data_IF_442919101567
#
_entry.id   IF_442919101567
#
_cell.length_a   1.000
_cell.length_b   1.000
_cell.length_c   1.000
_cell.angle_alpha   90.00
_cell.angle_beta   90.00
_cell.angle_gamma   90.00
#
_symmetry.space_group_name_H-M   'P 1'
#
loop_
_entity.id
_entity.type
_entity.pdbx_description
1 polymer ?
#
# COMPACT_ATOMS: atom_id res chain seq x y z
N UNK A 1 -16.96 -12.37 12.10
CA UNK A 1 -16.84 -12.14 10.38
C UNK A 1 -15.91 -12.62 9.28
N UNK A 2 -16.72 -12.92 7.75
CA UNK A 2 -15.86 -14.07 7.59
C UNK A 2 -14.92 -13.12 6.42
N UNK A 3 -13.81 -13.76 6.40
CA UNK A 3 -12.96 -13.59 5.96
C UNK A 3 -13.05 -14.00 4.53
N UNK A 4 -12.83 -13.97 3.36
CA UNK A 4 -13.04 -14.43 1.71
C UNK A 4 -12.11 -14.54 0.92
N UNK A 5 -11.58 -15.60 0.61
CA UNK A 5 -10.11 -15.26 -0.33
C UNK A 5 -10.61 -15.39 -1.82
N UNK A 6 -10.10 -14.88 -2.47
CA UNK A 6 -10.33 -14.86 -4.18
C UNK A 6 -8.63 -14.77 -5.05
N UNK A 7 -9.23 -14.88 -5.78
CA UNK A 7 -8.11 -14.27 -6.98
C UNK A 7 -9.19 -13.60 -8.60
N UNK A 8 -7.84 -13.34 -9.32
CA UNK A 8 -8.45 -12.58 -10.57
C UNK A 8 -7.45 -13.01 -11.39
N UNK A 9 -7.72 -13.20 -12.85
CA UNK A 9 -6.70 -13.03 -13.58
C UNK A 9 -6.41 -11.92 -14.56
N UNK A 10 -5.74 -11.07 -14.40
CA UNK A 10 -5.38 -9.53 -15.15
C UNK A 10 -5.28 -9.78 -16.78
N UNK A 11 -5.98 -8.68 -17.52
CA UNK A 11 -5.35 -9.15 -18.82
C UNK A 11 -4.36 -9.45 -19.09
N UNK A 12 -3.28 -8.71 -18.67
CA UNK A 12 -1.76 -9.52 -18.53
C UNK A 12 -1.43 -11.35 -18.17
N UNK A 13 -2.55 -11.65 -18.12
CA UNK A 13 -2.57 -13.12 -17.79
C UNK A 13 -1.88 -13.68 -16.28
N UNK A 14 -1.95 -13.24 -15.49
CA UNK A 14 -1.34 -12.69 -14.15
C UNK A 14 -2.45 -13.11 -13.37
N UNK A 15 -2.81 -14.19 -12.84
CA UNK A 15 -3.55 -14.40 -11.21
C UNK A 15 -3.23 -13.40 -10.13
N UNK A 16 -4.11 -12.69 -9.65
CA UNK A 16 -3.74 -12.24 -8.40
C UNK A 16 -4.38 -12.65 -7.24
N UNK A 17 -3.85 -12.66 -6.11
CA UNK A 17 -5.09 -12.81 -4.86
C UNK A 17 -4.97 -12.27 -4.14
N UNK A 18 -6.61 -12.20 -3.28
CA UNK A 18 -6.71 -10.92 -2.32
C UNK A 18 -7.90 -11.63 -1.63
N UNK A 19 -8.32 -10.66 -0.57
CA UNK A 19 -8.76 -11.50 0.44
C UNK A 19 -10.14 -10.30 0.56
N UNK A 20 -11.13 -10.70 1.01
CA UNK A 20 -11.85 -8.94 1.16
C UNK A 20 -12.68 -9.42 2.93
N UNK A 21 -12.76 -8.73 3.74
CA UNK A 21 -12.95 -8.96 5.29
C UNK A 21 -14.34 -7.85 5.41
N UNK A 22 -14.99 -7.74 6.19
CA UNK A 22 -16.71 -7.12 6.55
C UNK A 22 -17.63 -6.91 4.93
N UNK A 23 -18.92 -6.19 5.53
CA UNK A 23 -20.10 -6.14 4.27
C UNK A 23 -20.41 -5.12 4.85
N UNK A 24 -19.72 -4.12 4.96
CA UNK A 24 -19.78 -2.54 5.56
C UNK A 24 -20.13 -1.97 3.75
N UNK A 25 -20.28 -0.71 3.35
CA UNK A 25 -20.55 -0.43 2.35
C UNK A 25 -19.42 0.30 1.68
N UNK A 26 -18.90 0.75 2.52
CA UNK A 26 -17.16 2.18 1.79
C UNK A 26 -16.15 0.78 1.97
N UNK A 27 -15.95 0.37 0.69
CA UNK A 27 -14.81 -0.21 0.36
C UNK A 27 -13.35 0.24 0.66
N UNK A 28 -12.70 -0.10 1.39
CA UNK A 28 -11.11 0.01 0.92
C UNK A 28 -10.58 -1.04 0.29
N UNK A 29 -9.39 -0.74 -0.68
CA UNK A 29 -8.65 -0.79 -1.22
C UNK A 29 -7.07 -0.85 -0.75
N UNK A 30 -7.08 -1.95 -0.30
CA UNK A 30 -5.80 -2.06 0.51
C UNK A 30 -4.35 -2.78 -0.03
N UNK A 31 -3.31 -1.91 -0.34
CA UNK A 31 -2.25 -2.37 -0.98
C UNK A 31 -0.93 -2.14 -0.04
N UNK A 32 -0.34 -3.13 0.09
CA UNK A 32 0.78 -3.48 0.73
C UNK A 32 2.13 -2.50 0.22
N UNK A 33 3.43 -2.65 1.28
CA UNK A 33 4.39 -2.39 1.39
C UNK A 33 4.96 -3.17 1.05
N UNK A 34 6.70 -3.00 0.44
CA UNK A 34 7.21 -3.62 0.23
C UNK A 34 7.77 -4.93 0.97
N UNK A 35 7.98 -6.24 -0.13
CA UNK A 35 7.90 -7.26 0.42
C UNK A 35 6.78 -7.95 1.19
N UNK A 36 5.78 -7.12 1.30
CA UNK A 36 4.37 -7.53 2.12
C UNK A 36 3.55 -8.85 1.34
N UNK A 37 2.54 -8.29 1.86
CA UNK A 37 1.00 -9.14 1.54
C UNK A 37 -0.39 -8.36 1.89
N UNK A 38 -1.54 -9.23 1.30
CA UNK A 38 -2.65 -8.75 2.06
C UNK A 38 -2.92 -8.97 3.72
N UNK A 39 -2.01 -9.57 4.12
CA UNK A 39 -1.91 -9.97 5.41
C UNK A 39 -1.64 -8.89 6.25
N UNK A 40 -0.54 -7.80 5.75
CA UNK A 40 0.36 -7.04 6.54
C UNK A 40 -0.83 -6.19 6.57
N UNK A 41 -2.26 -5.78 6.56
CA UNK A 41 -3.39 -5.18 6.68
C UNK A 41 -4.00 -5.58 8.41
N UNK A 42 -4.32 -6.86 8.40
CA UNK A 42 -4.47 -7.70 9.30
C UNK A 42 -4.72 -6.89 10.52
N UNK A 43 -3.89 -6.48 11.42
CA UNK A 43 -3.84 -5.78 12.34
C UNK A 43 -4.71 -4.31 12.57
N UNK A 44 -4.43 -4.02 11.05
CA UNK A 44 -5.41 -2.67 10.92
C UNK A 44 -6.95 -3.03 10.64
N UNK A 45 -7.31 -3.77 9.84
CA UNK A 45 -8.50 -4.37 9.32
C UNK A 45 -9.25 -4.85 10.78
N UNK A 46 -8.75 -5.44 12.13
CA UNK A 46 -9.40 -5.87 13.22
C UNK A 46 -9.61 -4.72 14.48
N UNK A 47 -8.82 -3.63 13.17
CA UNK A 47 -9.02 -2.38 14.56
C UNK A 47 -10.43 -1.13 13.24
N UNK A 48 -10.66 -1.75 12.26
CA UNK A 48 -12.42 -1.24 11.63
C UNK A 48 -13.54 -1.75 12.77
N UNK A 49 -14.32 -0.80 12.08
CA UNK A 49 -16.05 -1.20 12.40
C UNK A 49 -16.50 -1.92 11.17
N UNK A 50 -16.33 -3.22 10.73
CA UNK A 50 -16.70 -3.78 9.64
C UNK A 50 -17.92 -3.83 9.17
N UNK A 51 -18.60 -3.59 10.30
CA UNK A 51 -19.94 -2.86 9.28
C UNK A 51 -20.44 -1.74 8.91
N UNK A 52 -19.21 -0.86 8.71
CA UNK A 52 -19.22 0.55 8.06
C UNK A 52 -18.31 0.06 6.81
N UNK A 53 -17.22 -0.82 6.73
CA UNK A 53 -16.09 -1.10 6.08
C UNK A 53 -16.22 -2.57 5.34
N UNK A 54 -15.97 -2.52 4.43
CA UNK A 54 -15.17 -3.87 3.63
C UNK A 54 -13.91 -3.31 3.16
N UNK A 55 -12.82 -4.30 3.80
CA UNK A 55 -11.53 -4.08 3.07
C UNK A 55 -11.34 -5.39 1.88
N UNK A 56 -10.78 -4.70 1.21
CA UNK A 56 -10.22 -5.68 -0.23
C UNK A 56 -8.95 -5.66 -0.20
N UNK A 57 -7.84 -6.41 0.72
CA UNK A 57 -6.57 -5.92 0.35
C UNK A 57 -5.90 -7.21 -0.73
N UNK A 58 -4.93 -7.09 -1.54
CA UNK A 58 -4.71 -8.04 -2.67
C UNK A 58 -3.41 -8.07 -2.28
N UNK A 59 -2.92 -9.19 -2.96
CA UNK A 59 -1.21 -9.15 -3.10
C UNK A 59 -0.93 -8.72 -4.44
N UNK A 60 0.64 -8.38 -4.35
CA UNK A 60 0.41 -7.62 -5.69
C UNK A 60 1.23 -8.61 -6.38
N UNK A 61 1.10 -8.48 -7.88
CA UNK A 61 2.47 -9.51 -8.34
C UNK A 61 3.93 -9.93 -7.45
N UNK A 62 4.06 -10.98 -8.01
CA UNK A 62 5.14 -11.39 -7.33
C UNK A 62 5.67 -11.41 -6.06
N UNK A 63 4.05 -10.99 -5.13
CA UNK A 63 3.87 -11.41 -3.69
C UNK A 63 3.50 -12.31 -3.02
N UNK A 64 2.90 -12.44 -1.93
CA UNK A 64 1.66 -13.36 -1.22
C UNK A 64 1.79 -14.46 -1.82
N UNK A 65 0.38 -14.47 -2.27
CA UNK A 65 -0.26 -15.63 -3.14
C UNK A 65 -0.35 -15.57 -4.36
N UNK A 66 -0.05 -14.10 -4.79
CA UNK A 66 -0.05 -13.77 -6.29
C UNK A 66 1.03 -14.27 -6.83
N UNK A 67 0.64 -14.65 -8.58
CA UNK A 67 1.61 -15.44 -9.23
C UNK A 67 3.37 -14.82 -9.27
N UNK A 68 4.26 -15.27 -9.48
CA UNK A 68 5.60 -15.15 -9.04
C UNK A 68 6.22 -14.48 -10.80
N UNK A 69 5.84 -13.66 -11.56
CA UNK A 69 6.32 -12.97 -12.42
C UNK A 69 7.39 -12.07 -12.67
N UNK A 70 7.88 -12.08 -13.87
CA UNK A 70 9.01 -10.87 -13.94
C UNK A 70 9.07 -9.84 -15.22
N UNK A 71 7.61 -9.26 -15.25
CA UNK A 71 6.96 -8.39 -16.12
C UNK A 71 6.13 -7.96 -15.36
N UNK A 72 5.71 -6.45 -15.67
CA UNK A 72 4.86 -5.78 -15.23
C UNK A 72 4.82 -4.96 -14.16
N UNK A 73 6.15 -4.41 -14.07
CA UNK A 73 6.41 -3.91 -12.65
C UNK A 73 7.02 -2.44 -12.46
N UNK A 74 5.63 -1.71 -12.94
CA UNK A 74 5.45 -0.10 -13.56
C UNK A 74 3.95 0.19 -12.53
N UNK A 75 4.22 1.61 -11.95
CA UNK A 75 2.65 2.20 -11.46
C UNK A 75 1.50 2.09 -12.20
N UNK A 76 1.71 2.35 -13.36
CA UNK A 76 0.29 1.97 -14.13
C UNK A 76 -0.08 1.07 -14.04
N UNK A 77 0.73 -0.48 -14.10
CA UNK A 77 0.32 -1.99 -13.95
C UNK A 77 -0.44 -2.39 -12.80
N UNK A 78 0.71 -1.70 -11.88
CA UNK A 78 0.03 -2.01 -10.51
C UNK A 78 -1.48 -1.17 -10.64
N UNK A 79 -1.68 -0.37 -10.76
CA UNK A 79 -2.82 0.55 -10.54
C UNK A 79 -3.88 -0.23 -11.55
N UNK A 80 -3.63 -0.58 -12.26
CA UNK A 80 -4.35 -2.07 -13.36
C UNK A 80 -4.75 -3.24 -12.70
N UNK A 81 -4.15 -3.75 -12.08
CA UNK A 81 -4.11 -4.68 -11.26
C UNK A 81 -4.57 -4.59 -9.98
N UNK A 82 -4.61 -3.61 -9.18
CA UNK A 82 -5.47 -2.69 -8.06
C UNK A 82 -6.98 -2.90 -8.47
N UNK A 83 -7.36 -2.66 -9.69
CA UNK A 83 -8.52 -2.46 -10.73
C UNK A 83 -9.26 -3.51 -10.64
N UNK A 84 -7.97 -4.69 -11.21
CA UNK A 84 -9.14 -5.67 -11.78
C UNK A 84 -9.31 -6.32 -10.54
N UNK A 85 -8.64 -6.22 -9.44
CA UNK A 85 -8.95 -7.03 -8.03
C UNK A 85 -10.21 -6.32 -7.46
N UNK A 86 -10.37 -4.81 -7.70
CA UNK A 86 -11.78 -4.45 -7.24
C UNK A 86 -13.03 -4.65 -7.87
N UNK A 87 -12.34 -5.05 -9.26
CA UNK A 87 -13.95 -5.44 -9.86
C UNK A 87 -14.11 -7.32 -9.55
N UNK A 88 -13.07 -7.64 -9.18
CA UNK A 88 -13.35 -9.65 -8.56
C UNK A 88 -13.97 -9.25 -7.68
N UNK A 89 -13.92 -8.06 -6.78
CA UNK A 89 -14.15 -8.20 -5.41
C UNK A 89 -15.79 -7.04 -5.05
N UNK A 90 -16.27 -6.66 -6.79
CA UNK A 90 -17.65 -6.20 -6.61
C UNK A 90 -17.28 -4.61 -6.07
N UNK A 91 -15.77 -4.44 -5.58
CA UNK A 91 -16.05 -2.87 -5.15
C UNK A 91 -15.69 -1.39 -6.40
N UNK A 92 -17.01 -1.58 -7.14
CA UNK A 92 -16.97 -0.34 -7.95
C UNK A 92 -16.69 1.25 -7.59
N UNK A 93 -16.94 1.33 -6.50
CA UNK A 93 -16.04 2.43 -5.69
C UNK A 93 -15.00 2.14 -4.46
N UNK A 94 -14.77 3.01 -4.36
CA UNK A 94 -13.48 2.52 -3.21
C UNK A 94 -12.41 3.62 -3.09
N UNK A 95 -12.00 3.80 -1.36
CA UNK A 95 -11.15 4.37 -0.90
C UNK A 95 -9.33 3.93 -1.30
N UNK A 96 -8.69 4.09 -2.21
CA UNK A 96 -7.66 3.56 -2.22
C UNK A 96 -6.47 3.81 -0.87
N UNK A 97 -6.00 2.39 0.05
CA UNK A 97 -5.35 3.13 0.95
C UNK A 97 -3.73 2.18 0.20
N UNK A 98 -2.44 2.83 0.17
CA UNK A 98 -1.36 2.22 -0.19
C UNK A 98 -0.34 2.73 0.97
N UNK A 99 0.18 1.88 1.80
CA UNK A 99 1.86 1.64 2.48
C UNK A 99 2.68 2.03 1.97
N UNK A 100 3.56 2.88 2.56
CA UNK A 100 5.04 2.55 2.48
C UNK A 100 4.90 2.66 0.10
N UNK A 101 5.79 1.97 -0.18
CA UNK A 101 6.23 1.56 -2.10
C UNK A 101 4.50 1.55 -2.55
N UNK A 102 3.48 0.99 -1.85
CA UNK A 102 1.96 1.11 -2.46
C UNK A 102 1.76 2.74 -2.63
N UNK A 103 2.08 3.81 -1.50
CA UNK A 103 1.66 5.19 -1.48
C UNK A 103 1.46 5.38 -3.08
N UNK A 104 2.51 4.93 -3.45
CA UNK A 104 3.03 5.67 -4.82
C UNK A 104 2.02 5.00 -5.75
N UNK A 105 1.41 3.69 -5.92
CA UNK A 105 0.19 3.21 -6.64
C UNK A 105 -0.78 3.85 -6.44
N UNK A 106 -1.24 4.25 -5.28
CA UNK A 106 -2.69 4.56 -5.07
C UNK A 106 -2.57 6.33 -5.46
N UNK A 107 -1.77 6.83 -5.36
CA UNK A 107 -1.42 7.91 -6.41
C UNK A 107 -1.81 7.99 -7.64
N UNK A 108 -1.80 6.70 -8.27
CA UNK A 108 -1.75 6.40 -9.73
C UNK A 108 -3.32 6.29 -10.13
N UNK A 109 -4.13 6.09 -9.56
CA UNK A 109 -5.35 5.21 -9.27
C UNK A 109 -5.72 6.05 -9.71
N UNK A 110 -6.36 7.25 -9.65
CA UNK A 110 -7.19 8.16 -9.92
C UNK A 110 -6.75 8.80 -11.23
N UNK A 111 -5.80 8.15 -11.97
CA UNK A 111 -5.39 8.79 -13.15
C UNK A 111 -6.11 8.26 -14.19
N UNK A 112 -6.60 6.70 -13.79
CA UNK A 112 -7.05 5.60 -14.73
C UNK A 112 -8.37 5.55 -14.43
N UNK A 113 -8.87 5.78 -13.63
CA UNK A 113 -10.49 5.67 -13.04
C UNK A 113 -10.86 6.49 -12.02
N UNK A 114 -10.83 8.07 -12.23
CA UNK A 114 -11.37 8.95 -11.52
C UNK A 114 -12.42 9.04 -10.90
N UNK A 115 -13.39 8.29 -11.25
CA UNK A 115 -14.43 8.31 -10.93
C UNK A 115 -14.91 7.35 -9.92
N UNK A 116 -14.08 6.20 -9.74
CA UNK A 116 -13.93 5.03 -8.76
C UNK A 116 -13.51 5.54 -7.78
N UNK A 117 -12.51 6.08 -7.37
CA UNK A 117 -11.77 6.17 -6.30
C UNK A 117 -12.58 7.77 -5.64
N UNK A 118 -12.78 7.68 -4.61
CA UNK A 118 -13.79 8.23 -3.56
C UNK A 118 -12.87 9.05 -2.81
N UNK A 119 -11.64 8.44 -2.05
CA UNK A 119 -10.59 9.33 -1.76
C UNK A 119 -9.27 8.21 -1.59
N UNK A 120 -8.35 9.24 -1.55
CA UNK A 120 -6.91 8.66 -1.19
C UNK A 120 -6.49 8.70 -0.29
N UNK A 121 -5.39 7.21 0.53
CA UNK A 121 -4.73 7.18 1.57
C UNK A 121 -3.23 6.84 1.79
N UNK A 122 -2.90 7.41 1.78
CA UNK A 122 -1.67 7.44 2.31
C UNK A 122 -1.03 7.31 3.47
N UNK A 123 -0.01 6.07 3.71
CA UNK A 123 0.66 5.75 5.00
C UNK A 123 2.02 5.69 4.34
N UNK A 124 2.50 6.38 5.45
CA UNK A 124 4.37 6.10 4.78
C UNK A 124 4.47 6.45 3.48
N UNK A 125 4.22 6.88 2.67
CA UNK A 125 4.00 6.35 1.21
C UNK A 125 5.18 7.05 0.36
N UNK A 126 5.90 6.41 -0.71
CA UNK A 126 6.77 7.02 -1.41
C UNK A 126 6.57 7.85 -2.40
N UNK A 127 6.86 8.65 -2.94
CA UNK A 127 6.82 9.85 -3.50
C UNK A 127 6.43 9.33 -5.05
N UNK A 128 5.62 9.93 -6.13
CA UNK A 128 5.23 10.05 -7.26
C UNK A 128 6.68 10.42 -8.34
N UNK A 129 7.24 11.27 -7.73
CA UNK A 129 8.75 11.82 -8.11
C UNK A 129 10.03 10.81 -7.97
N UNK A 130 10.81 10.26 -9.17
CA UNK A 130 11.81 9.53 -9.21
C UNK A 130 12.52 9.65 -7.78
N UNK A 131 12.91 8.52 -6.75
CA UNK A 131 13.61 7.99 -5.62
C UNK A 131 14.93 7.66 -5.92
N UNK A 132 16.13 7.92 -5.29
CA UNK A 132 17.10 8.19 -5.45
C UNK A 132 17.60 6.57 -4.56
N UNK A 133 18.26 5.32 -5.44
CA UNK A 133 18.69 4.00 -4.51
C UNK A 133 19.47 3.70 -5.40
N UNK A 134 20.87 3.53 -4.56
CA UNK A 134 22.09 3.14 -5.41
C UNK A 134 21.82 1.46 -6.16
N UNK A 135 21.91 1.23 -6.72
CA UNK A 135 21.77 -0.63 -7.37
C UNK A 135 22.15 -1.71 -6.42
N UNK A 136 23.57 -0.95 -5.39
CA UNK A 136 23.94 -2.16 -4.38
C UNK A 136 22.97 -2.22 -3.43
N UNK A 137 21.98 -1.19 -3.17
CA UNK A 137 20.74 -1.37 -1.95
C UNK A 137 20.10 -2.28 -2.57
N UNK A 138 19.35 -1.96 -4.36
CA UNK A 138 18.15 -2.67 -4.65
C UNK A 138 18.90 -4.48 -4.45
N UNK A 139 19.97 -4.52 -4.62
CA UNK A 139 20.61 -5.83 -5.29
C UNK A 139 20.51 -6.59 -3.97
N UNK A 140 21.16 -5.95 -2.98
CA UNK A 140 21.26 -6.22 -1.48
C UNK A 140 19.93 -6.50 -1.18
N UNK A 141 18.88 -5.79 -0.65
CA UNK A 141 17.59 -6.46 -0.64
C UNK A 141 16.56 -7.05 -1.27
N UNK A 142 16.86 -7.18 -2.33
CA UNK A 142 16.17 -8.61 -3.35
C UNK A 142 16.64 -9.62 -2.82
N UNK A 143 18.19 -10.23 -2.47
CA UNK A 143 18.60 -10.74 -2.40
C UNK A 143 18.65 -11.55 -0.75
N UNK A 144 17.51 -11.21 -0.06
CA UNK A 144 17.05 -11.84 0.82
C UNK A 144 15.57 -12.11 0.68
N UNK A 145 15.32 -12.13 -0.47
CA UNK A 145 14.18 -13.04 -0.89
C UNK A 145 14.42 -14.59 -0.39
N UNK A 146 13.22 -15.28 -0.21
CA UNK A 146 13.53 -16.60 1.05
C UNK A 146 13.89 -16.75 2.09
N UNK A 147 14.93 -15.97 2.43
CA UNK A 147 15.15 -15.95 3.94
C UNK A 147 14.16 -14.92 5.08
N UNK A 148 13.77 -15.47 5.72
CA UNK A 148 12.70 -14.87 6.53
C UNK A 148 13.71 -13.94 7.56
N UNK A 149 14.15 -14.68 8.40
CA UNK A 149 15.05 -13.69 9.22
C UNK A 149 15.36 -12.44 8.33
N UNK A 150 16.34 -12.81 7.59
CA UNK A 150 16.50 -11.51 6.63
C UNK A 150 15.85 -10.69 6.47
N UNK A 151 14.30 -11.08 5.94
CA UNK A 151 13.18 -10.15 5.66
C UNK A 151 12.63 -9.63 6.73
N UNK A 152 12.74 -9.82 8.36
CA UNK A 152 12.23 -9.77 9.17
C UNK A 152 13.59 -8.50 10.13
N UNK A 153 13.98 -8.40 9.67
CA UNK A 153 15.44 -7.37 9.91
C UNK A 153 14.78 -6.01 9.13
N UNK A 154 13.95 -6.57 7.87
CA UNK A 154 13.97 -5.04 7.10
C UNK A 154 12.99 -3.59 7.59
N UNK A 155 11.47 -4.52 8.37
CA UNK A 155 11.11 -3.37 9.30
C UNK A 155 11.93 -3.15 10.25
N UNK A 156 12.69 -3.68 10.90
CA UNK A 156 12.59 -2.94 12.28
C UNK A 156 13.91 -2.03 12.06
N UNK A 157 14.66 -2.24 11.17
CA UNK A 157 15.96 -0.74 10.82
C UNK A 157 14.71 0.53 10.72
N UNK A 158 13.38 0.43 10.22
CA UNK A 158 12.70 1.68 10.39
C UNK A 158 11.90 1.75 10.88
N UNK A 159 11.51 1.08 11.93
CA UNK A 159 10.65 1.03 13.05
C UNK A 159 10.88 1.20 14.19
N UNK A 160 10.40 1.99 14.87
CA UNK A 160 10.94 2.93 16.37
C UNK A 160 10.37 1.44 17.33
N UNK A 161 9.01 1.57 17.65
CA UNK A 161 8.72 0.41 18.78
C UNK A 161 7.67 -0.63 18.12
N UNK A 162 7.86 -1.58 17.20
CA UNK A 162 7.36 -2.37 16.56
C UNK A 162 6.73 -3.67 17.17
N UNK A 163 5.61 -4.15 17.28
CA UNK A 163 5.16 -5.16 17.70
C UNK A 163 5.83 -6.57 17.21
N UNK A 164 6.42 -7.47 18.52
CA UNK A 164 7.43 -8.57 17.66
C UNK A 164 6.11 -9.64 17.02
N UNK A 165 5.17 -9.88 17.46
CA UNK A 165 4.47 -10.56 16.75
C UNK A 165 3.66 -10.45 15.29
N UNK A 166 3.56 -8.77 14.70
CA UNK A 166 3.43 -8.43 13.23
C UNK A 166 4.43 -8.38 12.66
N UNK A 167 6.32 -8.21 13.13
CA UNK A 167 7.16 -8.47 12.51
C UNK A 167 7.04 -9.64 12.30
N UNK A 168 6.63 -10.70 12.77
CA UNK A 168 7.03 -12.55 12.45
C UNK A 168 5.97 -12.57 11.46
N UNK A 169 4.66 -11.86 11.52
CA UNK A 169 3.37 -12.12 10.14
C UNK A 169 4.14 -11.77 9.06
N UNK A 170 4.84 -10.45 9.36
CA UNK A 170 5.65 -9.59 8.27
C UNK A 170 6.38 -10.69 7.84
N UNK A 171 7.28 -11.43 8.38
CA UNK A 171 8.29 -12.24 7.78
C UNK A 171 8.20 -13.13 7.46
N UNK A 172 6.63 -14.00 7.79
CA UNK A 172 6.62 -15.07 6.97
C UNK A 172 6.06 -14.70 5.69
N UNK A 173 5.08 -13.82 5.62
CA UNK A 173 5.02 -13.13 3.87
C UNK A 173 5.70 -12.68 3.30
N UNK A 174 6.84 -12.20 3.59
CA UNK A 174 7.80 -11.66 2.67
C UNK A 174 8.64 -12.70 2.02
N UNK A 175 8.92 -13.55 3.25
CA UNK A 175 9.56 -14.66 3.18
C UNK A 175 8.65 -15.51 1.10
N UNK A 176 7.78 -14.98 1.16
CA UNK A 176 6.75 -15.74 -0.40
C UNK A 176 7.35 -14.56 -1.40
N UNK A 177 7.16 -13.43 -1.56
CA UNK A 177 7.89 -12.50 -2.34
C UNK A 177 9.44 -13.44 -3.21
N UNK A 178 8.42 -12.97 -4.42
CA UNK A 178 9.94 -13.22 -5.42
C UNK A 178 11.34 -12.31 -5.88
N UNK A 179 12.38 -13.09 -5.28
CA UNK A 179 13.68 -12.12 -5.73
C UNK A 179 13.49 -11.01 -6.65
N UNK A 180 13.02 -11.32 -7.71
CA UNK A 180 12.59 -10.91 -9.21
C UNK A 180 11.69 -9.45 -8.66
N UNK A 181 10.19 -9.63 -7.90
CA UNK A 181 9.51 -8.81 -7.27
C UNK A 181 10.64 -8.09 -6.84
N UNK A 182 11.05 -8.50 -5.45
CA UNK A 182 11.73 -7.74 -4.43
C UNK A 182 12.30 -6.35 -5.25
N UNK A 183 13.51 -6.76 -6.20
CA UNK A 183 14.26 -5.58 -6.71
C UNK A 183 13.74 -5.20 -7.74
N UNK A 184 12.44 -5.62 -8.75
CA UNK A 184 11.91 -4.97 -10.07
C UNK A 184 11.01 -3.83 -9.22
N UNK A 185 10.70 -3.51 -8.06
CA UNK A 185 9.65 -3.09 -7.42
C UNK A 185 10.16 -1.62 -6.85
N UNK A 186 11.47 -1.96 -5.81
CA UNK A 186 12.76 -0.68 -5.72
C UNK A 186 12.92 -0.31 -6.84
N UNK A 187 13.32 -0.74 -8.10
CA UNK A 187 13.77 0.18 -9.29
C UNK A 187 12.69 0.85 -10.13
N UNK A 188 11.61 0.62 -9.79
CA UNK A 188 10.60 1.32 -10.35
C UNK A 188 10.37 2.36 -9.86
N UNK A 189 10.67 2.67 -8.50
CA UNK A 189 10.51 3.73 -7.69
C UNK A 189 11.57 4.84 -7.81
N UNK A 190 12.63 4.51 -8.98
CA UNK A 190 13.42 5.82 -9.91
C UNK A 190 13.28 5.83 -10.85
N UNK A 191 11.76 5.90 -11.03
CA UNK A 191 10.67 6.52 -11.98
C UNK A 191 10.25 7.56 -11.79
N UNK A 192 9.62 8.44 -12.28
CA UNK A 192 8.76 9.45 -12.12
C UNK A 192 7.61 9.45 -12.77
N UNK A 193 6.35 9.80 -11.90
CA UNK A 193 4.74 9.95 -12.78
C UNK A 193 4.25 11.14 -12.20
N UNK A 194 5.15 11.95 -11.66
CA UNK A 194 4.79 13.18 -10.88
C UNK A 194 3.82 14.33 -11.51
N UNK A 195 4.57 14.44 -12.83
CA UNK A 195 3.99 15.80 -13.56
C UNK A 195 2.34 14.88 -14.18
N UNK A 196 2.30 14.00 -13.99
CA UNK A 196 0.96 13.68 -14.92
C UNK A 196 -0.32 13.43 -13.41
N UNK A 197 0.42 13.68 -11.90
CA UNK A 197 -0.54 14.43 -11.03
C UNK A 197 -0.48 15.95 -11.43
N UNK A 198 0.24 16.55 -11.30
CA UNK A 198 0.38 17.91 -11.57
C UNK A 198 -0.43 18.88 -12.33
N UNK A 199 -0.78 17.85 -13.58
CA UNK A 199 -1.20 18.38 -14.71
C UNK A 199 -2.80 17.64 -14.75
N UNK A 200 -3.44 17.14 -13.90
CA UNK A 200 -4.55 16.27 -13.70
C UNK A 200 -5.16 15.67 -12.62
N UNK A 201 -4.49 16.96 -11.32
CA UNK A 201 -4.90 16.70 -9.70
C UNK A 201 -6.36 16.97 -10.19
N UNK A 202 -7.61 15.76 -10.16
CA UNK A 202 -8.71 16.28 -9.38
C UNK A 202 -8.45 16.43 -7.90
N UNK A 203 -9.32 17.33 -7.35
CA UNK A 203 -10.08 17.82 -6.08
C UNK A 203 -10.25 16.38 -5.41
N UNK A 204 -9.67 15.38 -5.44
CA UNK A 204 -9.85 13.78 -4.89
C UNK A 204 -9.16 14.24 -3.43
N UNK A 205 -10.30 14.04 -2.31
CA UNK A 205 -9.94 14.06 -0.60
C UNK A 205 -8.61 13.06 -0.64
N UNK A 206 -7.82 13.79 -0.17
CA UNK A 206 -6.27 12.72 0.28
C UNK A 206 -6.57 12.75 1.49
N UNK A 207 -5.84 11.73 2.24
CA UNK A 207 -4.71 11.45 3.84
C UNK A 207 -3.63 10.88 3.32
N UNK A 208 -2.71 11.68 4.41
CA UNK A 208 -1.47 11.31 4.49
C UNK A 208 -0.84 11.07 5.73
N UNK A 209 -0.99 9.83 5.95
CA UNK A 209 -0.41 9.06 7.65
C UNK A 209 1.31 9.15 7.29
N UNK A 210 2.22 10.24 8.47
CA UNK A 210 3.37 9.95 8.74
C UNK A 210 3.89 9.77 9.75
N UNK A 211 4.80 8.77 10.01
CA UNK A 211 5.79 8.87 11.06
C UNK A 211 6.77 9.67 11.68
N UNK A 212 6.66 9.95 13.07
CA UNK A 212 7.20 11.25 13.06
C UNK A 212 8.44 11.00 13.53
N UNK A 213 9.02 9.93 12.97
CA UNK A 213 10.67 9.61 13.38
C UNK A 213 10.51 8.46 12.65
N UNK A 214 10.19 8.50 11.03
CA UNK A 214 10.12 7.55 9.95
C UNK A 214 11.42 8.31 9.25
N UNK A 215 12.27 7.17 9.72
CA UNK A 215 13.77 7.64 8.95
C UNK A 215 13.71 7.53 7.31
N UNK A 216 13.35 6.78 6.41
CA UNK A 216 12.87 6.18 4.97
C UNK A 216 12.35 7.56 4.54
N UNK A 217 10.86 7.32 4.59
CA UNK A 217 9.94 7.90 3.68
C UNK A 217 9.48 9.10 4.97
N UNK A 218 10.36 10.16 5.48
CA UNK A 218 9.54 11.08 6.56
C UNK A 218 9.08 12.04 6.43
N UNK A 219 8.45 12.84 7.35
CA UNK A 219 7.30 14.01 7.44
C UNK A 219 7.50 14.87 6.11
N UNK A 220 8.58 15.58 6.14
CA UNK A 220 9.12 16.55 5.26
C UNK A 220 8.93 15.50 3.53
N UNK A 221 9.02 14.22 3.19
CA UNK A 221 8.64 13.65 1.92
C UNK A 221 6.95 13.50 1.84
N UNK A 222 6.58 13.34 3.06
CA UNK A 222 4.78 13.27 3.09
C UNK A 222 4.16 14.36 2.66
N UNK A 223 4.82 15.50 3.64
CA UNK A 223 4.71 16.95 3.16
C UNK A 223 4.25 17.13 1.76
N UNK A 224 5.67 16.90 1.37
CA UNK A 224 5.63 17.39 -0.41
C UNK A 224 4.60 16.68 -1.15
N UNK A 225 4.38 15.49 -0.49
CA UNK A 225 3.52 14.36 -1.39
C UNK A 225 2.10 14.63 -1.16
N UNK A 226 1.57 15.49 -0.40
CA UNK A 226 0.77 16.60 0.16
C UNK A 226 0.30 17.52 -0.72
N UNK A 227 1.33 18.38 -1.14
CA UNK A 227 1.18 19.48 -1.51
C UNK A 227 0.84 19.29 -2.97
N UNK A 228 1.39 18.32 -3.75
CA UNK A 228 0.24 17.41 -4.78
C UNK A 228 -1.05 17.47 -4.94
N UNK A 229 -2.16 17.26 -3.68
CA UNK A 229 -3.31 16.75 -3.32
C UNK A 229 -3.93 18.61 -2.44
N UNK A 230 -4.63 19.18 -3.21
CA UNK A 230 -4.99 20.50 -2.25
C UNK A 230 -6.32 20.07 -1.59
N UNK A 231 -6.09 20.69 -0.09
CA UNK A 231 -6.71 20.36 0.67
C UNK A 231 -6.48 18.83 1.31
N UNK A 232 -5.21 18.43 0.88
CA UNK A 232 -5.24 16.81 1.95
C UNK A 232 -4.91 17.51 3.62
N UNK A 233 -5.54 16.45 3.82
CA UNK A 233 -4.22 16.20 5.39
C UNK A 233 -3.38 15.29 5.76
N UNK A 234 -2.84 16.22 6.35
CA UNK A 234 -1.35 15.53 6.91
C UNK A 234 -1.52 14.94 8.49
N UNK A 235 -1.89 13.96 8.56
CA UNK A 235 -1.21 13.41 9.86
C UNK A 235 -0.11 12.89 10.35
N UNK A 236 0.68 13.41 11.58
CA UNK A 236 1.79 12.58 12.13
C UNK A 236 1.61 11.89 13.28
N UNK A 237 2.18 10.64 13.45
CA UNK A 237 1.96 9.79 14.21
C UNK A 237 3.26 9.11 15.09
N UNK A 238 3.27 9.05 16.58
CA UNK A 238 4.55 8.75 17.12
C UNK A 238 4.95 7.59 16.93
N UNK A 239 5.88 7.30 15.88
CA UNK A 239 5.83 5.20 15.36
C UNK A 239 7.32 6.05 14.25
N UNK A 240 7.73 5.19 13.67
CA UNK A 240 8.99 5.23 12.44
C UNK A 240 8.03 5.00 10.91
N UNK A 241 8.92 4.56 10.42
CA UNK A 241 8.18 4.03 8.81
C UNK A 241 6.53 2.82 9.28
N UNK A 242 7.17 1.91 10.29
CA UNK A 242 6.38 0.80 9.98
C UNK A 242 4.59 0.81 10.72
N UNK A 243 4.14 1.88 9.91
CA UNK A 243 2.68 2.49 11.08
C UNK A 243 1.67 1.26 11.04
N UNK A 244 2.23 0.39 10.22
CA UNK A 244 1.05 -1.02 10.40
C UNK A 244 1.62 -2.01 11.47
N UNK A 245 2.72 -1.84 11.93
CA UNK A 245 3.55 -2.96 12.85
C UNK A 245 3.26 -1.87 14.04
N UNK A 246 3.64 -0.72 13.99
CA UNK A 246 3.78 0.18 15.22
C UNK A 246 2.58 0.46 15.90
N UNK A 247 1.71 1.38 15.06
CA UNK A 247 0.51 2.03 15.34
C UNK A 247 -0.87 1.48 13.98
N UNK A 248 -1.15 -0.05 14.14
CA UNK A 248 -2.23 -0.12 13.03
C UNK A 248 -3.67 0.60 13.57
N UNK A 249 -3.80 -0.07 14.90
CA UNK A 249 -5.23 0.82 15.21
C UNK A 249 -5.21 2.45 15.25
N UNK A 250 -4.22 3.26 15.65
CA UNK A 250 -4.12 4.43 15.23
C UNK A 250 -4.37 5.24 14.17
N UNK A 251 -3.65 4.60 12.76
CA UNK A 251 -3.76 4.27 11.31
C UNK A 251 -4.94 4.17 10.76
N UNK A 252 -5.55 2.85 11.51
CA UNK A 252 -7.56 2.42 11.46
C UNK A 252 -8.48 4.08 11.44
N UNK A 253 -7.96 4.43 12.63
CA UNK A 253 -9.00 5.76 13.70
C UNK A 253 -8.79 6.63 12.76
N UNK A 254 -7.78 6.93 11.90
CA UNK A 254 -7.61 8.04 11.62
C UNK A 254 -8.08 7.99 9.97
N UNK A 255 -7.93 6.54 9.42
CA UNK A 255 -8.44 6.37 7.67
C UNK A 255 -10.13 6.61 8.23
N UNK A 256 -10.77 5.84 9.46
CA UNK A 256 -12.23 5.88 9.96
C UNK A 256 -12.71 7.34 9.54
N UNK A 257 -12.38 7.65 10.27
CA UNK A 257 -12.41 9.88 10.33
C UNK A 257 -12.67 10.29 8.77
N UNK A 258 -11.54 9.70 8.64
CA UNK A 258 -11.35 10.61 6.60
C UNK A 258 -12.52 10.25 5.97
N UNK A 259 -12.84 9.41 6.01
CA UNK A 259 -13.36 8.22 5.12
C UNK A 259 -15.38 8.89 5.64
N UNK A 260 -15.48 9.25 7.06
CA UNK A 260 -16.37 9.86 7.57
C UNK A 260 -16.62 11.12 7.38
N UNK A 261 -15.67 12.23 6.24
CA UNK A 261 -15.94 13.32 6.11
C UNK A 261 -16.36 13.08 4.74
N UNK A 262 -15.71 11.73 4.11
CA UNK A 262 -16.73 11.96 2.33
C UNK A 262 -18.08 11.92 2.06
N UNK A 263 -18.39 12.63 0.70
CA UNK A 263 -19.90 11.89 0.97
C UNK A 263 -20.26 10.66 0.52
N UNK A 264 -21.22 10.61 1.02
CA UNK A 264 -22.15 9.11 0.71
C UNK A 264 -22.13 8.31 -0.11
#
# INVERSE_FOLDING_TARGET
MSEIHGSVITDDGVRLAYKTVGDGPRNLLLLHGWGGSANSWNAFIRSLDLRKFRAVALDIRGHGDSDKVTTGFTDERFARDALAVADAANARKFISVGFSMSGRFVQYLPLLSPERVEGVVIIAGAPASAMELPEQVITDWAARAGDREKLREVPIMFAVNPDPTLLDEYADDAAKASRYALGATLRMLLTSFEERIKGRSPAIPTLVLAGKADSLLGPDVQKAIAANYPGSRVVELDCGHELLVEKPGEAARHVAEFVGTLPS
#
